data_IF_315533988175
#
_entry.id   IF_315533988175
#
_cell.length_a   1.000
_cell.length_b   1.000
_cell.length_c   1.000
_cell.angle_alpha   90.00
_cell.angle_beta   90.00
_cell.angle_gamma   90.00
#
_symmetry.space_group_name_H-M   'P 1'
#
loop_
_entity.id
_entity.type
_entity.pdbx_description
1 polymer ?
#
# COMPACT_ATOMS: atom_id res chain seq x y z
N UNK A 1 22.91 -6.34 -10.82
CA UNK A 1 23.11 -6.39 -9.74
C UNK A 1 21.62 -5.62 -9.45
N UNK A 2 20.67 -6.35 -8.80
CA UNK A 2 19.11 -5.60 -8.58
C UNK A 2 19.04 -5.38 -7.35
N UNK A 3 19.72 -3.90 -6.90
CA UNK A 3 19.57 -3.42 -5.52
C UNK A 3 17.61 -3.66 -5.57
N UNK A 4 17.50 -4.68 -4.44
CA UNK A 4 16.17 -4.65 -4.06
C UNK A 4 16.19 -3.60 -2.80
N UNK A 5 15.69 -2.41 -3.19
CA UNK A 5 14.93 -1.63 -2.45
C UNK A 5 14.46 -2.17 -1.32
N UNK A 6 14.87 -1.67 0.05
CA UNK A 6 14.63 -2.17 1.03
C UNK A 6 13.27 -1.88 1.30
N UNK A 7 12.31 -2.94 0.84
CA UNK A 7 10.83 -3.21 0.61
C UNK A 7 9.89 -2.58 2.63
N UNK A 8 9.98 -1.49 2.20
CA UNK A 8 9.29 -0.54 3.58
C UNK A 8 7.38 -0.96 3.93
N UNK A 9 7.64 -1.93 4.94
CA UNK A 9 6.30 -2.05 5.28
C UNK A 9 5.61 -1.17 6.26
N UNK A 10 4.45 -1.22 5.85
CA UNK A 10 3.75 0.36 6.92
C UNK A 10 2.07 -0.27 7.62
N UNK A 11 2.06 0.45 8.43
CA UNK A 11 0.01 0.51 7.94
C UNK A 11 -0.68 1.26 6.92
N UNK A 12 -1.56 0.86 6.46
CA UNK A 12 -2.44 1.93 6.10
C UNK A 12 -2.68 3.29 6.64
N UNK A 13 -3.44 3.75 7.98
CA UNK A 13 -3.04 5.02 8.21
C UNK A 13 -1.50 5.35 8.31
N UNK A 14 -0.17 4.69 8.47
CA UNK A 14 1.03 5.68 8.30
C UNK A 14 0.63 6.22 6.88
N UNK A 15 0.24 5.58 5.64
CA UNK A 15 0.70 5.80 4.64
C UNK A 15 -0.05 7.07 4.04
N UNK A 16 -0.97 7.11 4.78
CA UNK A 16 -1.70 8.59 4.31
C UNK A 16 -1.26 9.73 4.64
N UNK A 17 0.10 9.63 5.45
CA UNK A 17 1.05 10.71 6.14
C UNK A 17 1.85 10.57 5.53
N UNK A 18 2.19 9.66 4.47
CA UNK A 18 3.75 9.58 3.33
C UNK A 18 3.83 10.84 2.88
N UNK A 19 4.52 11.44 2.66
CA UNK A 19 4.99 12.72 1.32
C UNK A 19 5.54 11.80 0.42
N UNK A 20 5.64 12.98 -1.02
CA UNK A 20 6.06 12.32 -1.71
C UNK A 20 7.85 12.53 -1.90
N UNK A 21 8.56 12.90 -1.24
CA UNK A 21 9.78 13.23 -0.66
C UNK A 21 10.47 11.31 -0.34
N UNK A 22 9.33 10.78 0.69
CA UNK A 22 9.73 9.72 1.27
C UNK A 22 9.72 8.56 0.59
N UNK A 23 8.74 8.80 -0.45
CA UNK A 23 8.71 7.60 -1.30
C UNK A 23 9.47 7.44 -2.24
N UNK A 24 10.10 8.53 -2.72
CA UNK A 24 11.37 8.89 -3.64
C UNK A 24 12.72 7.66 -2.57
N UNK A 25 12.73 8.52 -1.27
CA UNK A 25 14.27 7.83 -0.15
C UNK A 25 13.38 6.31 -0.21
N UNK A 26 12.36 5.42 0.13
CA UNK A 26 11.76 4.38 0.59
C UNK A 26 11.87 3.49 -0.98
N UNK A 27 11.45 4.30 -1.82
CA UNK A 27 11.84 3.68 -3.34
C UNK A 27 10.38 2.14 -3.59
N UNK A 28 10.15 1.64 -2.53
CA UNK A 28 9.09 0.51 -2.57
C UNK A 28 8.46 0.99 -0.92
N UNK A 29 7.25 1.11 -1.35
CA UNK A 29 6.17 1.07 -0.11
C UNK A 29 5.17 -0.17 -0.05
N UNK A 30 4.61 -0.96 1.45
CA UNK A 30 3.85 -1.88 1.07
C UNK A 30 3.15 -1.71 2.68
N UNK A 31 1.32 -1.91 2.40
CA UNK A 31 0.99 -1.94 3.37
C UNK A 31 0.77 -3.44 4.07
N UNK A 32 0.78 -3.30 5.26
CA UNK A 32 0.93 -4.86 6.40
C UNK A 32 -0.63 -5.34 5.83
N UNK A 33 -0.99 -6.22 5.90
CA UNK A 33 -2.54 -7.34 5.54
C UNK A 33 -3.12 -7.48 6.72
N UNK A 34 -2.74 -6.95 7.76
CA UNK A 34 -3.15 -6.75 9.38
C UNK A 34 -3.97 -5.65 9.76
N UNK A 35 -5.00 -5.66 10.55
CA UNK A 35 -5.14 -4.21 11.02
C UNK A 35 -5.42 -4.21 12.55
N UNK A 36 -4.78 -3.60 13.72
CA UNK A 36 -5.37 -3.45 15.09
C UNK A 36 -6.46 -3.56 15.72
N UNK A 37 -7.60 -4.01 15.85
CA UNK A 37 -8.79 -3.88 16.25
C UNK A 37 -8.54 -2.85 17.90
N UNK A 38 -9.96 -2.31 18.12
CA UNK A 38 -9.87 -2.00 19.18
C UNK A 38 -9.90 -2.32 20.69
N UNK A 39 -9.45 -4.45 20.46
CA UNK A 39 -8.89 -5.14 21.29
C UNK A 39 -7.63 -5.22 21.82
N UNK A 40 -6.80 -4.70 20.54
CA UNK A 40 -5.36 -4.83 20.47
C UNK A 40 -5.46 -6.66 19.65
N UNK A 41 -6.36 -6.55 19.01
CA UNK A 41 -6.12 -8.35 18.05
C UNK A 41 -6.05 -7.55 16.31
N UNK A 42 -4.79 -8.39 15.64
CA UNK A 42 -4.83 -8.08 14.53
C UNK A 42 -5.46 -8.78 13.73
N UNK A 43 -6.57 -8.24 13.22
CA UNK A 43 -7.61 -8.88 12.07
C UNK A 43 -6.70 -8.44 10.50
N UNK A 44 -7.19 -9.61 9.85
CA UNK A 44 -6.83 -9.81 8.25
C UNK A 44 -7.58 -8.78 7.76
N UNK A 45 -7.05 -7.88 7.21
CA UNK A 45 -7.37 -6.72 5.73
C UNK A 45 -7.97 -7.57 4.07
N UNK A 46 -8.95 -7.02 3.56
CA UNK A 46 -9.02 -7.99 3.13
C UNK A 46 -8.09 -7.51 2.02
N UNK A 47 -7.81 -6.08 1.60
CA UNK A 47 -6.37 -5.88 0.84
C UNK A 47 -5.23 -5.11 1.09
N UNK A 48 -3.72 -5.61 0.76
CA UNK A 48 -2.40 -4.49 0.46
C UNK A 48 -2.70 -3.84 -0.28
N UNK A 49 -2.07 -2.81 -0.11
CA UNK A 49 -1.06 -1.87 -1.25
C UNK A 49 0.46 -1.59 -1.32
N UNK A 50 0.89 -1.72 -2.51
CA UNK A 50 1.88 -1.16 -2.74
C UNK A 50 2.15 -0.02 -3.67
N UNK A 51 3.14 0.86 -3.59
CA UNK A 51 4.00 1.55 -4.46
C UNK A 51 5.09 1.78 -4.56
N UNK A 52 5.44 1.63 -5.71
CA UNK A 52 7.03 1.09 -5.86
C UNK A 52 7.46 2.43 -6.92
N UNK A 53 8.33 3.20 -7.52
CA UNK A 53 9.08 3.29 -8.33
C UNK A 53 10.26 2.83 -9.17
N UNK A 54 9.44 2.92 -9.92
CA UNK A 54 10.61 2.32 -11.43
C UNK A 54 11.31 3.20 -11.94
N UNK A 55 11.86 2.75 -13.33
CA UNK A 55 13.23 3.87 -14.31
C UNK A 55 11.63 4.35 -15.24
N UNK A 56 10.77 3.59 -15.27
CA UNK A 56 9.57 4.58 -16.27
C UNK A 56 8.43 5.01 -15.21
N UNK A 57 8.64 5.09 -14.27
CA UNK A 57 7.38 6.04 -13.52
C UNK A 57 7.17 5.41 -12.41
N UNK A 58 6.27 5.09 -11.55
CA UNK A 58 5.75 4.90 -10.24
C UNK A 58 4.49 4.20 -10.35
N UNK A 59 4.66 2.94 -9.72
CA UNK A 59 3.33 1.77 -9.90
C UNK A 59 3.14 1.81 -9.20
N UNK A 60 1.47 1.57 -8.93
CA UNK A 60 0.84 1.17 -7.19
C UNK A 60 -0.18 0.08 -7.89
N UNK A 61 -0.09 -0.49 -6.45
CA UNK A 61 -1.04 -2.27 -6.44
C UNK A 61 -1.83 -1.92 -5.81
N UNK A 62 -3.04 -2.36 -6.15
CA UNK A 62 -4.70 -3.14 -4.89
C UNK A 62 -4.20 -4.54 -4.92
N UNK A 63 -3.94 -5.19 -4.40
CA UNK A 63 -3.63 -6.62 -3.95
C UNK A 63 -4.68 -7.04 -2.62
N UNK A 64 -5.69 -7.72 -3.17
CA UNK A 64 -6.79 -8.65 -2.91
C UNK A 64 -6.12 -9.85 -2.02
N UNK A 65 -6.79 -9.98 -0.99
CA UNK A 65 -5.93 -11.43 0.02
C UNK A 65 -7.44 -12.57 -0.60
N UNK A 66 -6.77 -13.90 -1.14
CA UNK A 66 -7.89 -14.43 -1.51
C UNK A 66 -7.99 -15.84 -0.52
N UNK A 67 -6.32 -16.31 0.32
CA UNK A 67 -6.65 -16.98 1.02
C UNK A 67 -5.10 -16.77 1.68
N UNK A 68 -4.66 -16.44 2.75
CA UNK A 68 -3.72 -15.93 3.34
C UNK A 68 -2.61 -17.20 3.35
N UNK A 69 -1.04 -16.83 2.89
CA UNK A 69 -0.33 -15.77 2.03
C UNK A 69 -0.76 -15.37 0.62
N UNK A 70 -1.95 -16.31 0.02
CA UNK A 70 -2.35 -15.96 -1.32
C UNK A 70 -3.11 -14.88 -1.68
N UNK A 71 -3.02 -13.77 -2.84
CA UNK A 71 -3.37 -12.72 -3.28
C UNK A 71 -3.54 -12.46 -4.70
N UNK A 72 -4.71 -12.01 -5.29
CA UNK A 72 -4.85 -11.31 -6.64
C UNK A 72 -4.08 -9.79 -6.59
N UNK A 73 -3.62 -9.51 -7.66
CA UNK A 73 -3.51 -7.82 -8.30
C UNK A 73 -4.64 -7.65 -8.81
N UNK A 74 -5.60 -6.72 -8.14
CA UNK A 74 -7.24 -6.28 -8.41
C UNK A 74 -6.99 -5.43 -9.23
N UNK A 75 -5.90 -4.60 -8.76
CA UNK A 75 -5.72 -3.15 -9.61
C UNK A 75 -3.84 -2.81 -9.52
N UNK A 76 -3.81 -2.49 -11.08
CA UNK A 76 -2.48 -1.65 -11.23
C UNK A 76 -2.62 -0.39 -12.11
N UNK A 77 -2.23 0.72 -11.60
CA UNK A 77 -1.24 1.70 -12.32
C UNK A 77 0.11 2.14 -12.43
N UNK A 78 0.28 2.81 -13.18
CA UNK A 78 1.48 3.35 -14.01
C UNK A 78 0.95 4.82 -13.98
N UNK A 79 2.03 5.36 -13.71
CA UNK A 79 1.86 6.71 -13.16
C UNK A 79 3.12 7.78 -13.46
N UNK A 80 3.56 8.79 -14.23
CA UNK A 80 5.06 9.45 -14.45
C UNK A 80 5.56 10.03 -13.30
N UNK A 81 4.67 10.74 -12.33
CA UNK A 81 4.86 11.35 -11.16
C UNK A 81 4.57 10.64 -9.98
N UNK A 82 5.18 10.81 -9.22
CA UNK A 82 4.75 10.06 -7.60
C UNK A 82 3.42 10.82 -6.76
N UNK A 83 3.41 11.95 -7.34
CA UNK A 83 2.11 12.85 -6.90
C UNK A 83 1.02 12.04 -6.88
N UNK A 84 0.82 11.81 -8.29
CA UNK A 84 -0.67 11.35 -8.70
C UNK A 84 -0.54 10.07 -8.65
N UNK A 85 0.62 9.17 -8.35
CA UNK A 85 0.32 8.11 -7.46
C UNK A 85 -0.18 8.30 -5.98
N UNK A 86 0.37 8.92 -5.74
CA UNK A 86 0.15 8.87 -4.20
C UNK A 86 -1.13 9.22 -3.89
N UNK A 87 -1.61 10.27 -4.33
CA UNK A 87 -2.79 10.38 -4.50
C UNK A 87 -3.87 9.72 -4.69
N UNK A 88 -3.83 8.74 -5.76
CA UNK A 88 -5.07 7.38 -5.55
C UNK A 88 -4.24 6.21 -4.94
N UNK A 89 -2.95 6.14 -3.91
CA UNK A 89 -2.78 5.38 -3.43
C UNK A 89 -3.44 5.91 -2.05
N UNK A 90 -3.66 6.99 -1.65
CA UNK A 90 -3.92 7.26 -0.01
C UNK A 90 -5.81 7.15 -0.21
N UNK A 91 -6.49 7.22 -1.86
CA UNK A 91 -7.43 7.14 -1.59
C UNK A 91 -7.94 5.92 -1.84
N UNK A 92 -7.27 4.84 -2.07
CA UNK A 92 -7.07 3.27 -1.68
C UNK A 92 -7.01 2.65 -0.55
N UNK A 93 -6.66 3.28 0.44
CA UNK A 93 -5.98 3.18 2.03
C UNK A 93 -6.94 3.91 2.56
N UNK A 94 -7.62 4.68 2.22
CA UNK A 94 -9.11 5.68 2.78
C UNK A 94 -10.12 4.29 2.57
N UNK A 95 -10.41 4.08 1.88
CA UNK A 95 -11.51 3.03 1.22
C UNK A 95 -11.53 1.56 1.96
N UNK A 96 -10.16 0.83 2.63
CA UNK A 96 -9.90 -0.25 3.28
C UNK A 96 -9.88 0.21 4.45
N UNK A 97 -9.85 1.54 4.85
CA UNK A 97 -9.86 1.86 6.15
C UNK A 97 -11.62 1.58 6.90
N UNK A 98 -12.04 2.49 5.70
CA UNK A 98 -13.67 3.03 5.84
C UNK A 98 -14.34 1.68 5.90
N UNK A 99 -13.98 0.73 4.88
CA UNK A 99 -14.19 -0.58 4.93
C UNK A 99 -13.96 -1.67 6.03
N UNK A 100 -12.93 -1.31 7.10
CA UNK A 100 -12.66 -2.21 8.09
C UNK A 100 -13.52 -1.57 9.31
N UNK A 101 -13.21 -0.33 9.71
CA UNK A 101 -13.86 0.10 10.77
C UNK A 101 -15.41 -0.67 11.12
N UNK A 102 -16.43 -0.53 9.90
CA UNK A 102 -17.74 -0.42 9.67
C UNK A 102 -17.67 -2.17 9.88
N UNK A 103 -17.33 -3.02 10.11
CA UNK A 103 -17.03 -4.17 10.81
C UNK A 103 -16.57 -4.57 12.41
#
# INVERSE_FOLDING_TARGET
MHYYGNETIMSLEQVLRLKPSEIRILEWVRTYEFLENRYGIDEPVPFFLDICCEEEGVRIRKNRITTFPDFECEEERMFPEIEEALELFRQWAEEILAKTENV
#
